data_IF_734718197222
#
_entry.id   IF_734718197222
#
_cell.length_a   1.000
_cell.length_b   1.000
_cell.length_c   1.000
_cell.angle_alpha   90.00
_cell.angle_beta   90.00
_cell.angle_gamma   90.00
#
_symmetry.space_group_name_H-M   'P 1'
#
loop_
_entity.id
_entity.type
_entity.pdbx_description
1 polymer ?
#
# COMPACT_ATOMS: atom_id res chain seq x y z
N UNK A 1 12.51 -5.78 -55.50
CA UNK A 1 13.17 -4.40 -54.67
C UNK A 1 12.71 -4.86 -53.04
N UNK A 2 13.43 -5.59 -52.46
CA UNK A 2 13.34 -5.73 -51.02
C UNK A 2 13.89 -4.23 -49.93
N UNK A 3 13.50 -3.62 -49.56
CA UNK A 3 13.79 -2.59 -48.75
C UNK A 3 14.32 -3.75 -47.15
N UNK A 4 16.09 -3.26 -47.05
CA UNK A 4 16.41 -4.29 -45.80
C UNK A 4 15.45 -3.26 -44.38
N UNK A 5 15.40 -4.02 -43.74
CA UNK A 5 15.19 -3.38 -42.09
C UNK A 5 16.36 -2.55 -41.55
N UNK A 6 15.83 -1.54 -40.99
CA UNK A 6 16.56 -0.86 -39.75
C UNK A 6 15.96 -1.26 -38.63
N UNK A 7 16.97 -1.96 -37.68
CA UNK A 7 16.83 -2.66 -36.53
C UNK A 7 17.08 -1.36 -35.61
N UNK A 8 15.98 -0.74 -35.07
CA UNK A 8 16.48 0.12 -33.86
C UNK A 8 16.22 -0.68 -32.73
N UNK A 9 17.56 -1.26 -32.51
CA UNK A 9 18.20 -1.61 -31.44
C UNK A 9 18.61 -0.45 -30.77
N UNK A 10 18.50 0.41 -30.30
CA UNK A 10 18.86 1.46 -29.29
C UNK A 10 19.09 0.65 -27.95
N UNK A 11 20.05 -0.16 -27.67
CA UNK A 11 20.59 -1.18 -26.32
C UNK A 11 20.30 0.39 -25.37
N UNK A 12 19.61 0.58 -25.20
CA UNK A 12 19.46 1.25 -23.59
C UNK A 12 20.27 0.91 -22.80
N UNK A 13 21.61 1.57 -22.49
CA UNK A 13 22.44 1.68 -21.82
C UNK A 13 21.90 1.28 -20.37
N UNK A 14 22.33 0.22 -19.15
CA UNK A 14 21.21 0.03 -18.05
C UNK A 14 21.35 1.38 -17.03
N UNK A 15 20.26 1.52 -16.52
CA UNK A 15 19.95 3.00 -15.95
C UNK A 15 20.91 2.33 -14.33
N UNK A 16 22.01 3.69 -14.20
CA UNK A 16 22.46 3.44 -12.91
C UNK A 16 21.64 3.88 -11.81
N UNK A 17 22.21 3.38 -10.34
CA UNK A 17 21.27 3.22 -9.31
C UNK A 17 20.43 4.45 -9.04
N UNK A 18 20.57 5.67 -9.36
CA UNK A 18 20.36 7.22 -8.82
C UNK A 18 19.37 7.51 -10.32
N UNK A 19 19.41 6.88 -11.40
CA UNK A 19 18.94 7.38 -12.66
C UNK A 19 17.67 6.57 -12.62
N UNK A 20 16.68 7.37 -13.48
CA UNK A 20 15.35 6.51 -13.92
C UNK A 20 14.32 7.49 -15.15
N UNK A 21 14.19 7.09 -15.64
CA UNK A 21 12.92 7.44 -16.73
C UNK A 21 11.75 8.19 -16.26
N UNK A 22 11.78 9.74 -16.33
CA UNK A 22 10.52 10.16 -16.12
C UNK A 22 9.02 10.12 -16.37
N UNK A 23 8.45 10.78 -16.53
CA UNK A 23 6.81 10.50 -17.28
C UNK A 23 7.21 10.81 -18.50
N UNK A 24 7.70 12.08 -19.04
CA UNK A 24 8.03 12.11 -19.90
C UNK A 24 8.83 12.15 -21.10
N UNK A 25 9.62 10.54 -20.64
CA UNK A 25 10.31 9.58 -21.28
C UNK A 25 11.98 10.14 -21.47
N UNK A 26 12.17 11.04 -20.50
CA UNK A 26 13.35 11.32 -20.29
C UNK A 26 14.28 11.26 -19.06
N UNK A 27 15.19 11.41 -19.32
CA UNK A 27 16.41 10.26 -18.32
C UNK A 27 16.60 11.19 -17.21
N UNK A 28 16.48 11.14 -16.03
CA UNK A 28 16.86 12.14 -15.06
C UNK A 28 17.49 11.73 -13.99
N UNK A 29 18.52 12.33 -13.17
CA UNK A 29 18.96 11.72 -12.04
C UNK A 29 18.01 12.36 -10.73
N UNK A 30 18.11 11.22 -9.45
CA UNK A 30 18.30 11.57 -8.28
C UNK A 30 18.06 13.36 -7.48
N UNK A 31 19.47 13.62 -7.16
CA UNK A 31 20.07 14.75 -7.31
C UNK A 31 19.56 16.13 -8.00
N UNK A 32 18.80 15.48 -9.30
CA UNK A 32 17.93 17.25 -9.60
C UNK A 32 16.77 17.76 -9.17
N UNK A 33 17.68 18.08 -7.82
CA UNK A 33 16.17 19.08 -7.30
C UNK A 33 16.34 20.29 -7.82
N UNK A 34 15.66 20.98 -9.00
CA UNK A 34 15.19 22.27 -9.75
C UNK A 34 15.06 22.27 -11.28
N UNK A 35 14.39 22.49 -11.26
CA UNK A 35 12.51 23.30 -11.01
C UNK A 35 11.35 22.93 -11.89
N UNK A 36 10.53 22.69 -11.44
CA UNK A 36 8.97 22.66 -11.71
C UNK A 36 8.20 22.92 -11.12
N UNK A 37 8.35 24.19 -10.71
CA UNK A 37 7.76 24.45 -9.07
C UNK A 37 6.40 25.47 -9.67
N UNK A 38 6.11 25.31 -10.72
CA UNK A 38 4.88 26.32 -11.08
C UNK A 38 4.00 26.00 -10.37
N UNK A 39 3.64 24.79 -10.05
CA UNK A 39 2.37 24.48 -9.19
C UNK A 39 2.49 24.78 -8.23
N UNK A 40 3.58 24.84 -7.39
CA UNK A 40 3.67 24.98 -6.00
C UNK A 40 3.73 26.35 -5.44
N UNK A 41 4.02 27.02 -6.30
CA UNK A 41 4.05 28.47 -6.77
C UNK A 41 3.05 29.19 -6.60
N UNK A 42 2.69 28.85 -7.36
CA UNK A 42 0.80 28.86 -7.64
C UNK A 42 -0.29 28.25 -6.45
N UNK A 43 0.33 27.04 -5.82
CA UNK A 43 -0.61 27.09 -4.32
C UNK A 43 0.21 28.01 -3.32
N UNK A 44 1.41 28.38 -3.21
CA UNK A 44 1.47 29.06 -2.24
C UNK A 44 1.31 30.24 -2.07
N UNK A 45 1.24 31.27 -3.28
CA UNK A 45 0.76 32.23 -3.33
C UNK A 45 -0.82 32.80 -3.15
N UNK A 46 -1.71 31.62 -3.67
CA UNK A 46 -3.27 31.53 -3.17
C UNK A 46 -2.92 31.45 -2.03
N UNK A 47 -2.42 30.31 -0.67
CA UNK A 47 -2.81 30.37 0.36
C UNK A 47 -2.17 31.53 0.85
N UNK A 48 -1.60 32.42 0.73
CA UNK A 48 -0.86 33.86 0.97
C UNK A 48 -2.21 34.64 0.65
N UNK A 49 -2.37 35.02 0.11
CA UNK A 49 -3.52 35.52 -0.69
C UNK A 49 -4.77 35.17 -0.04
N UNK A 50 -4.92 34.14 0.92
CA UNK A 50 -6.41 33.24 1.50
C UNK A 50 -7.60 33.02 0.26
N UNK A 51 -7.06 32.68 -0.91
CA UNK A 51 -7.74 32.13 -2.06
C UNK A 51 -7.63 30.79 -1.87
N UNK A 52 -8.97 30.26 -2.45
CA UNK A 52 -9.09 28.65 -2.91
C UNK A 52 -8.21 28.20 -3.36
N UNK A 53 -7.61 26.98 -3.54
CA UNK A 53 -6.83 26.27 -4.27
C UNK A 53 -7.03 25.37 -5.18
N UNK A 54 -7.16 25.55 -6.30
CA UNK A 54 -8.12 24.39 -7.70
C UNK A 54 -7.09 22.73 -7.21
N UNK A 55 -8.52 21.55 -7.19
CA UNK A 55 -8.06 20.70 -7.46
C UNK A 55 -6.70 19.66 -7.71
N UNK A 56 -7.45 20.45 -9.33
CA UNK A 56 -6.08 20.13 -10.35
C UNK A 56 -4.62 20.57 -10.34
N UNK A 57 -4.07 21.53 -9.60
CA UNK A 57 -3.01 21.99 -9.20
C UNK A 57 -2.81 21.31 -8.04
N UNK A 58 -3.75 21.41 -6.99
CA UNK A 58 -2.93 19.81 -5.92
C UNK A 58 -2.43 18.45 -6.44
N UNK A 59 -3.46 17.76 -7.75
CA UNK A 59 -3.36 16.87 -7.97
C UNK A 59 -1.96 16.58 -8.67
N UNK A 60 -1.99 17.71 -9.55
CA UNK A 60 -0.84 17.54 -10.53
C UNK A 60 0.77 17.59 -9.42
N UNK A 61 0.61 18.55 -8.46
CA UNK A 61 2.13 18.67 -7.77
C UNK A 61 2.15 17.37 -6.90
N UNK A 62 0.80 16.92 -6.20
CA UNK A 62 0.83 15.08 -5.45
C UNK A 62 2.11 14.61 -6.57
N UNK A 63 1.41 14.75 -8.01
CA UNK A 63 2.05 13.66 -9.09
C UNK A 63 3.12 13.55 -9.43
N UNK A 64 3.50 14.96 -9.32
CA UNK A 64 5.11 15.38 -9.79
C UNK A 64 5.87 14.93 -8.22
N UNK A 65 5.63 15.21 -6.90
CA UNK A 65 6.21 15.07 -5.71
C UNK A 65 6.38 13.29 -5.51
N UNK A 66 5.44 12.52 -6.14
CA UNK A 66 5.04 11.03 -6.19
C UNK A 66 6.07 10.50 -7.00
N UNK A 67 6.21 10.74 -8.20
CA UNK A 67 7.10 10.72 -8.79
C UNK A 67 8.67 10.72 -9.08
N UNK A 68 8.95 11.73 -7.87
CA UNK A 68 10.52 12.41 -7.25
C UNK A 68 10.62 11.51 -6.28
N UNK A 69 9.85 11.00 -5.46
CA UNK A 69 10.06 10.02 -4.35
C UNK A 69 10.32 8.36 -4.65
N UNK A 70 11.51 8.88 -4.87
CA UNK A 70 12.55 7.71 -5.36
C UNK A 70 13.51 6.85 -4.82
N UNK A 71 13.71 5.82 -4.35
CA UNK A 71 15.07 5.15 -3.68
C UNK A 71 16.38 4.67 -4.46
N UNK A 72 17.68 5.07 -4.24
CA UNK A 72 18.53 4.55 -5.02
C UNK A 72 18.50 2.83 -5.11
N UNK A 73 18.51 2.14 -5.97
CA UNK A 73 18.34 0.64 -6.00
C UNK A 73 19.62 -0.14 -6.24
N UNK A 74 19.91 -1.04 -5.64
CA UNK A 74 20.90 -2.31 -5.92
C UNK A 74 20.68 -2.78 -7.28
N UNK A 75 19.72 -2.82 -7.86
CA UNK A 75 19.34 -3.66 -9.01
C UNK A 75 19.51 -2.62 -9.98
N UNK A 76 20.14 -3.06 -11.38
CA UNK A 76 20.36 -2.52 -12.87
C UNK A 76 19.14 -1.87 -13.24
N UNK A 77 18.07 -1.94 -12.42
CA UNK A 77 17.13 -1.39 -12.67
C UNK A 77 16.47 -0.03 -12.35
N UNK A 78 17.70 0.62 -12.29
CA UNK A 78 17.75 2.63 -12.18
C UNK A 78 16.99 2.54 -10.87
N UNK A 79 16.47 4.18 -10.78
CA UNK A 79 15.90 3.85 -8.91
C UNK A 79 14.62 3.70 -8.93
N UNK A 80 14.23 3.37 -7.86
CA UNK A 80 12.67 2.49 -7.61
C UNK A 80 11.88 3.54 -6.59
N UNK A 81 10.81 3.54 -7.87
CA UNK A 81 9.54 5.00 -6.83
C UNK A 81 9.16 4.31 -5.73
N UNK A 82 9.22 5.44 -4.61
CA UNK A 82 8.50 5.09 -3.66
C UNK A 82 7.48 5.83 -3.44
N UNK A 83 6.20 5.59 -3.26
CA UNK A 83 5.57 6.80 -2.90
C UNK A 83 5.52 7.30 -1.58
N UNK A 84 5.40 8.68 -1.95
CA UNK A 84 5.05 9.53 -0.80
C UNK A 84 4.29 9.16 0.55
N UNK A 85 2.98 7.89 0.20
CA UNK A 85 2.44 8.10 1.39
C UNK A 85 3.39 6.59 1.88
N UNK A 86 4.34 6.09 1.56
CA UNK A 86 4.87 5.45 2.48
C UNK A 86 5.92 5.76 3.74
N UNK A 87 6.37 7.27 3.39
CA UNK A 87 6.97 8.16 4.46
C UNK A 87 5.75 8.79 5.39
N UNK A 88 4.87 8.91 4.56
CA UNK A 88 3.89 9.63 5.73
C UNK A 88 3.06 8.15 6.59
N UNK A 89 3.10 7.26 6.13
CA UNK A 89 2.15 6.44 6.83
C UNK A 89 3.77 5.49 8.03
N UNK A 90 4.92 5.48 7.76
CA UNK A 90 6.04 5.84 8.68
C UNK A 90 6.13 6.61 9.99
N UNK A 91 6.09 8.07 9.48
CA UNK A 91 5.90 8.82 10.65
C UNK A 91 4.54 8.97 11.27
N UNK A 92 3.91 8.66 10.85
CA UNK A 92 1.97 8.97 11.08
C UNK A 92 1.60 8.08 12.14
N UNK A 93 2.01 6.68 12.01
CA UNK A 93 2.39 5.38 12.75
C UNK A 93 3.31 5.47 13.88
N UNK A 94 4.51 5.38 13.98
CA UNK A 94 5.20 6.37 14.29
C UNK A 94 4.28 6.84 15.57
N UNK A 95 4.21 8.13 15.69
CA UNK A 95 3.71 9.38 16.19
C UNK A 95 2.39 8.95 16.97
N UNK A 96 1.56 7.98 16.23
CA UNK A 96 0.64 7.12 16.76
C UNK A 96 0.65 6.66 17.88
N UNK A 97 1.61 5.46 17.67
CA UNK A 97 2.32 4.66 18.65
C UNK A 97 3.42 5.37 19.75
N UNK A 98 3.58 6.70 19.82
CA UNK A 98 4.31 7.44 20.59
C UNK A 98 2.76 8.08 21.74
N UNK A 99 1.86 8.45 21.15
CA UNK A 99 0.85 9.05 21.37
C UNK A 99 0.14 7.82 22.32
N UNK A 100 -0.11 6.91 22.03
CA UNK A 100 -0.61 5.86 22.77
C UNK A 100 0.06 5.75 23.55
N UNK A 101 1.54 5.89 23.80
CA UNK A 101 2.08 5.13 25.07
C UNK A 101 1.91 6.26 26.12
N UNK A 102 1.77 7.70 25.76
CA UNK A 102 1.76 8.68 27.32
C UNK A 102 1.28 8.70 28.20
N UNK A 103 -0.33 8.16 28.02
CA UNK A 103 -1.70 8.55 28.90
C UNK A 103 -2.44 7.49 28.84
N UNK A 104 -3.31 6.70 29.48
CA UNK A 104 -4.61 5.92 29.15
C UNK A 104 -5.33 6.96 28.57
N UNK A 105 -6.11 7.86 28.93
CA UNK A 105 -7.11 9.11 28.49
C UNK A 105 -6.64 9.26 27.07
N UNK A 106 -5.04 9.78 26.63
CA UNK A 106 -5.45 9.83 25.12
C UNK A 106 -5.16 8.86 24.47
N UNK A 107 -5.08 7.69 24.89
CA UNK A 107 -5.50 6.04 23.92
C UNK A 107 -7.23 6.45 24.03
N UNK A 108 -7.94 6.65 25.03
CA UNK A 108 -8.95 6.24 25.10
C UNK A 108 -9.69 7.25 23.81
N UNK A 109 -9.53 8.29 24.06
CA UNK A 109 -10.08 10.11 22.94
C UNK A 109 -8.89 9.33 21.50
N UNK A 110 -8.14 8.86 21.43
CA UNK A 110 -7.78 8.58 19.94
C UNK A 110 -8.36 6.99 19.69
N UNK A 111 -8.71 5.97 20.23
CA UNK A 111 -9.54 5.46 19.58
C UNK A 111 -11.03 5.85 19.76
N UNK A 112 -11.34 6.62 20.14
CA UNK A 112 -12.85 6.62 19.83
C UNK A 112 -12.58 7.51 18.98
N UNK A 113 -11.66 8.81 18.47
CA UNK A 113 -11.93 9.72 17.39
C UNK A 113 -11.21 9.66 16.38
N UNK A 114 -10.54 8.51 16.63
CA UNK A 114 -9.38 8.18 14.99
C UNK A 114 -10.32 7.34 14.13
N UNK A 115 -11.67 6.11 14.34
CA UNK A 115 -12.52 5.78 13.79
C UNK A 115 -13.63 6.68 12.94
N UNK A 116 -13.92 7.64 13.91
CA UNK A 116 -14.66 9.18 13.60
C UNK A 116 -14.23 9.78 12.45
N UNK A 117 -12.96 9.95 12.59
CA UNK A 117 -11.87 11.20 11.82
C UNK A 117 -11.74 9.82 10.52
N UNK A 118 -11.28 8.92 10.39
CA UNK A 118 -11.49 7.48 8.93
C UNK A 118 -12.40 7.71 8.40
N UNK A 119 -14.15 7.34 8.86
CA UNK A 119 -15.35 7.73 8.67
C UNK A 119 -15.71 8.77 7.82
N UNK A 120 -14.94 10.24 8.62
CA UNK A 120 -15.34 11.42 8.11
C UNK A 120 -14.60 11.76 6.99
N UNK A 121 -13.30 11.71 6.79
CA UNK A 121 -12.32 11.46 5.94
C UNK A 121 -12.65 10.26 4.30
N UNK A 122 -13.34 9.20 4.89
CA UNK A 122 -13.37 7.95 4.01
C UNK A 122 -14.89 8.83 3.25
N UNK A 123 -15.72 9.34 3.38
CA UNK A 123 -16.84 9.80 3.15
C UNK A 123 -16.80 11.42 2.04
N UNK A 124 -15.82 11.94 2.98
CA UNK A 124 -15.66 13.62 2.05
C UNK A 124 -14.20 13.47 1.53
N UNK A 125 -12.94 12.85 2.01
CA UNK A 125 -11.70 13.00 0.96
C UNK A 125 -11.55 11.62 0.31
N UNK A 126 -11.41 10.61 0.70
CA UNK A 126 -10.74 9.02 0.36
C UNK A 126 -11.63 8.66 -1.11
N UNK A 127 -13.02 8.97 -1.58
CA UNK A 127 -13.79 8.75 -2.66
C UNK A 127 -12.56 9.32 -3.26
N UNK A 128 -11.85 10.68 -3.62
CA UNK A 128 -10.70 11.13 -4.20
C UNK A 128 -9.43 10.21 -4.35
N UNK A 129 -9.08 9.73 -3.06
CA UNK A 129 -7.43 9.01 -2.66
C UNK A 129 -7.72 7.21 -3.05
N UNK A 130 -8.52 6.88 -3.67
CA UNK A 130 -8.95 5.61 -4.04
C UNK A 130 -7.48 5.12 -4.81
N UNK A 131 -6.85 5.89 -5.22
CA UNK A 131 -5.74 5.20 -6.44
C UNK A 131 -4.26 5.27 -5.11
N UNK A 132 -4.29 5.82 -3.50
CA UNK A 132 -3.30 5.92 -2.92
C UNK A 132 -2.60 4.36 -2.25
N UNK A 133 -1.65 3.92 -2.24
CA UNK A 133 -0.99 2.96 -1.74
C UNK A 133 -0.77 3.35 0.05
N UNK A 134 -1.11 4.53 0.59
CA UNK A 134 -1.00 4.94 1.93
C UNK A 134 -1.68 3.39 2.80
N UNK A 135 -2.66 2.98 2.45
CA UNK A 135 -3.20 2.09 4.09
C UNK A 135 -2.78 1.03 3.40
N UNK A 136 -2.05 0.43 2.30
CA UNK A 136 -0.93 -0.61 2.66
C UNK A 136 0.27 -0.59 3.23
N UNK A 137 0.82 0.97 3.26
CA UNK A 137 2.13 1.06 3.56
C UNK A 137 1.92 1.40 5.23
N UNK A 138 0.46 1.55 5.33
CA UNK A 138 0.08 1.66 6.51
C UNK A 138 0.33 0.55 7.51
N UNK A 139 -0.46 -0.68 7.00
CA UNK A 139 -0.28 -2.25 7.62
C UNK A 139 1.61 -2.43 7.53
N UNK A 140 1.56 -2.42 6.65
CA UNK A 140 3.12 -2.67 6.55
C UNK A 140 3.77 -1.87 7.74
N UNK A 141 4.09 -0.70 7.82
CA UNK A 141 4.27 -0.03 9.20
C UNK A 141 4.24 -0.49 10.57
N UNK A 142 2.73 -0.61 10.61
CA UNK A 142 2.00 -1.24 11.38
C UNK A 142 2.22 -2.25 12.10
N UNK A 143 2.65 -3.31 11.71
CA UNK A 143 3.05 -4.51 11.33
C UNK A 143 4.76 -4.85 11.63
N UNK A 144 5.16 -3.86 11.32
CA UNK A 144 6.99 -3.57 11.55
C UNK A 144 7.00 -2.75 12.91
N UNK A 145 6.31 -2.27 13.61
CA UNK A 145 6.52 -0.97 14.64
C UNK A 145 5.58 -2.04 16.01
N UNK A 146 4.44 -2.37 15.33
CA UNK A 146 4.51 -3.29 16.44
C UNK A 146 5.30 -4.47 17.09
N UNK A 147 6.07 -5.37 15.92
CA UNK A 147 6.58 -6.41 15.92
C UNK A 147 7.90 -5.86 16.35
N UNK A 148 8.39 -4.54 16.13
CA UNK A 148 9.96 -4.15 16.91
C UNK A 148 9.48 -4.33 18.42
N UNK A 149 8.35 -3.13 18.57
CA UNK A 149 7.55 -2.64 19.86
C UNK A 149 7.62 -4.28 21.12
N UNK A 150 7.04 -5.55 20.23
CA UNK A 150 7.02 -6.22 21.20
C UNK A 150 8.47 -7.06 21.68
N UNK A 151 9.07 -7.15 20.70
CA UNK A 151 10.53 -8.01 20.75
C UNK A 151 11.36 -6.91 22.30
N UNK A 152 11.06 -5.72 21.58
CA UNK A 152 11.72 -4.67 22.84
C UNK A 152 11.20 -5.12 24.23
N UNK A 153 9.81 -5.11 24.38
CA UNK A 153 9.24 -5.09 25.46
C UNK A 153 9.29 -6.41 26.12
N UNK A 154 8.78 -7.46 25.50
CA UNK A 154 8.94 -9.00 26.04
C UNK A 154 10.18 -10.01 25.88
N UNK A 155 11.04 -9.19 24.67
CA UNK A 155 12.03 -10.34 24.12
C UNK A 155 13.28 -10.42 24.68
N UNK A 156 13.37 -10.49 26.11
CA UNK A 156 14.25 -10.79 27.45
C UNK A 156 13.19 -11.91 28.52
N UNK A 157 12.00 -12.02 28.29
CA UNK A 157 11.19 -12.80 29.22
C UNK A 157 10.69 -13.85 28.48
N UNK A 158 10.22 -13.70 27.28
CA UNK A 158 10.04 -14.84 26.55
C UNK A 158 10.48 -15.97 26.35
N UNK A 159 10.04 -17.44 26.60
CA UNK A 159 10.42 -18.55 25.91
C UNK A 159 10.98 -18.88 24.62
N UNK A 160 12.12 -19.65 24.03
CA UNK A 160 12.09 -19.75 22.77
C UNK A 160 10.89 -20.50 22.26
N UNK A 161 9.97 -20.90 22.54
CA UNK A 161 8.88 -21.22 22.05
C UNK A 161 7.60 -20.84 21.62
N UNK A 162 7.36 -19.34 22.63
CA UNK A 162 6.73 -18.39 22.43
C UNK A 162 6.93 -17.55 21.73
N UNK A 163 8.33 -17.55 21.51
CA UNK A 163 9.31 -16.63 20.05
C UNK A 163 8.56 -17.59 18.65
N UNK A 164 9.41 -18.55 18.49
CA UNK A 164 8.65 -19.61 17.43
C UNK A 164 7.29 -19.55 17.50
N UNK A 165 6.32 -19.81 17.96
CA UNK A 165 4.90 -19.61 17.77
C UNK A 165 4.50 -18.13 16.96
N UNK A 166 5.17 -17.06 17.77
CA UNK A 166 4.63 -15.97 17.09
C UNK A 166 5.32 -15.45 15.66
N UNK A 167 6.47 -15.54 15.17
CA UNK A 167 7.42 -16.03 14.23
C UNK A 167 6.48 -16.61 13.28
N UNK A 168 6.06 -18.32 13.66
CA UNK A 168 5.53 -18.93 12.76
C UNK A 168 4.03 -18.63 12.53
N UNK A 169 2.84 -18.00 13.24
CA UNK A 169 1.88 -16.95 13.32
C UNK A 169 1.91 -15.85 12.24
N UNK A 170 2.94 -15.01 12.36
CA UNK A 170 3.13 -14.08 11.61
C UNK A 170 3.98 -14.26 10.29
N UNK A 171 4.89 -15.01 9.73
CA UNK A 171 5.63 -15.89 8.92
C UNK A 171 4.24 -16.20 7.65
N UNK A 172 3.32 -16.70 9.00
CA UNK A 172 2.13 -17.48 7.71
C UNK A 172 1.07 -16.37 7.60
N UNK A 173 1.10 -15.42 8.20
CA UNK A 173 -0.14 -14.17 7.99
C UNK A 173 0.59 -13.89 6.15
N UNK A 174 2.44 -13.11 7.02
CA UNK A 174 2.65 -12.71 6.13
C UNK A 174 2.94 -13.46 4.61
N UNK A 175 2.93 -14.76 4.34
CA UNK A 175 3.05 -15.83 3.42
C UNK A 175 1.81 -15.84 2.52
N UNK A 176 0.81 -15.56 3.45
CA UNK A 176 -0.72 -15.66 2.82
C UNK A 176 -1.45 -14.21 2.43
N UNK A 177 -0.90 -12.87 2.92
CA UNK A 177 -1.02 -11.93 2.09
C UNK A 177 -0.44 -12.24 0.83
N UNK A 178 0.95 -12.27 0.89
CA UNK A 178 1.69 -12.37 -0.73
C UNK A 178 0.90 -13.31 -1.17
N UNK A 179 0.82 -14.41 -1.37
CA UNK A 179 -0.24 -15.29 -1.79
C UNK A 179 -1.31 -14.66 -2.68
N UNK A 180 -1.88 -13.92 -1.44
CA UNK A 180 -3.59 -13.01 -2.01
C UNK A 180 -2.99 -12.19 -2.97
N UNK A 181 -1.69 -11.12 -2.84
CA UNK A 181 -1.95 -10.53 -3.78
C UNK A 181 -1.05 -11.08 -4.95
N UNK A 182 -0.29 -11.94 -5.02
CA UNK A 182 -0.03 -12.68 -6.58
C UNK A 182 -0.70 -13.96 -6.81
N UNK A 183 -1.77 -14.00 -6.32
CA UNK A 183 -2.53 -14.80 -7.04
C UNK A 183 -4.01 -14.04 -7.61
N UNK A 184 -3.43 -12.66 -7.63
CA UNK A 184 -4.76 -12.36 -8.12
C UNK A 184 -4.57 -12.17 -9.82
N UNK A 185 -5.13 -13.12 -10.26
CA UNK A 185 -5.50 -13.18 -11.51
C UNK A 185 -6.43 -11.40 -12.43
N UNK A 186 -5.68 -10.77 -12.98
CA UNK A 186 -6.58 -9.95 -14.01
C UNK A 186 -6.46 -10.76 -15.02
N UNK A 187 -7.74 -10.14 -15.79
CA UNK A 187 -7.86 -10.85 -16.76
C UNK A 187 -6.82 -10.34 -17.74
N UNK A 188 -6.23 -11.04 -18.42
CA UNK A 188 -5.36 -10.49 -19.72
C UNK A 188 -6.26 -9.83 -20.71
N UNK A 189 -6.38 -8.39 -21.38
CA UNK A 189 -7.20 -7.62 -22.01
C UNK A 189 -8.17 -8.51 -22.84
N UNK A 190 -9.19 -8.49 -22.57
CA UNK A 190 -10.36 -9.39 -23.48
C UNK A 190 -9.58 -9.16 -24.81
N UNK A 191 -9.18 -10.08 -25.25
CA UNK A 191 -9.53 -10.41 -27.06
C UNK A 191 -10.45 -11.01 -26.93
N UNK A 192 -11.44 -10.40 -28.14
CA UNK A 192 -12.56 -10.33 -28.95
C UNK A 192 -12.99 -11.95 -29.34
N UNK A 193 -13.42 -12.58 -28.16
CA UNK A 193 -13.76 -13.91 -28.21
C UNK A 193 -15.20 -14.22 -29.11
N UNK A 194 -14.89 -14.17 -30.66
CA UNK A 194 -16.40 -14.36 -30.91
C UNK A 194 -17.14 -15.43 -30.26
N UNK A 195 -18.53 -14.66 -29.87
CA UNK A 195 -19.07 -15.52 -28.67
C UNK A 195 -19.99 -16.59 -30.04
N UNK A 196 -19.79 -17.76 -30.04
CA UNK A 196 -20.38 -18.66 -30.19
C UNK A 196 -21.33 -18.98 -29.28
N UNK A 197 -22.31 -18.26 -29.58
CA UNK A 197 -23.87 -18.51 -28.97
C UNK A 197 -23.73 -18.83 -27.22
N UNK A 198 -23.56 -18.10 -26.66
CA UNK A 198 -24.14 -18.15 -24.53
C UNK A 198 -24.31 -16.93 -24.49
N UNK A 199 -25.74 -16.39 -24.69
CA UNK A 199 -26.13 -14.91 -23.42
C UNK A 199 -25.19 -13.68 -23.46
N UNK A 200 -26.04 -12.66 -23.27
CA UNK A 200 -25.74 -11.43 -23.76
C UNK A 200 -24.28 -11.05 -22.84
N UNK A 201 -23.29 -11.33 -23.03
CA UNK A 201 -22.26 -10.19 -22.72
C UNK A 201 -22.16 -8.91 -22.75
N UNK A 202 -22.35 -8.42 -21.46
CA UNK A 202 -22.32 -7.30 -21.15
C UNK A 202 -21.12 -6.99 -21.70
N UNK A 203 -20.59 -5.07 -22.02
CA UNK A 203 -19.73 -4.44 -22.31
C UNK A 203 -18.96 -3.92 -21.18
N UNK A 204 -17.76 -4.61 -20.90
CA UNK A 204 -17.28 -3.32 -19.79
C UNK A 204 -16.90 -2.06 -20.46
N UNK A 205 -17.49 -0.58 -19.83
CA UNK A 205 -17.92 0.72 -20.05
C UNK A 205 -16.29 1.29 -20.15
N UNK A 206 -15.51 0.62 -19.52
CA UNK A 206 -14.08 1.16 -19.05
C UNK A 206 -13.01 0.62 -19.74
N UNK A 207 -13.13 -1.18 -20.41
CA UNK A 207 -12.05 -1.46 -21.17
C UNK A 207 -12.38 -2.02 -22.74
N UNK A 208 -13.60 -1.24 -22.60
CA UNK A 208 -14.52 -1.30 -23.90
C UNK A 208 -13.98 -2.87 -24.56
N UNK A 209 -14.10 -4.01 -23.27
CA UNK A 209 -13.68 -5.33 -23.83
C UNK A 209 -15.05 -6.01 -23.60
N UNK A 210 -15.27 -7.15 -23.87
CA UNK A 210 -16.03 -8.06 -23.45
C UNK A 210 -16.20 -8.78 -22.33
N UNK A 211 -17.34 -8.40 -21.73
CA UNK A 211 -17.26 -9.17 -19.76
C UNK A 211 -17.12 -10.41 -19.86
N UNK A 212 -16.47 -11.61 -20.01
CA UNK A 212 -16.54 -13.04 -19.40
C UNK A 212 -17.58 -13.07 -17.84
N UNK A 213 -19.09 -13.50 -18.55
CA UNK A 213 -19.89 -13.45 -16.55
C UNK A 213 -18.94 -13.64 -15.76
N UNK A 214 -19.54 -13.16 -14.67
CA UNK A 214 -18.94 -12.58 -13.06
C UNK A 214 -17.77 -11.86 -13.34
N UNK A 215 -17.56 -11.34 -14.06
CA UNK A 215 -15.63 -10.68 -13.97
C UNK A 215 -16.25 -9.12 -13.66
N UNK A 216 -15.94 -8.13 -12.74
CA UNK A 216 -15.97 -6.76 -12.30
C UNK A 216 -15.06 -6.27 -12.55
N UNK A 217 -15.20 -4.72 -13.40
CA UNK A 217 -13.69 -3.58 -13.07
C UNK A 217 -13.75 -2.94 -12.00
N UNK A 218 -12.64 -3.08 -11.25
CA UNK A 218 -12.19 -2.72 -10.88
C UNK A 218 -11.32 -1.03 -10.80
N UNK A 219 -11.67 -0.35 -11.11
CA UNK A 219 -11.04 1.57 -11.22
C UNK A 219 -9.81 1.42 -10.39
N UNK A 220 -9.58 1.12 -9.37
CA UNK A 220 -7.93 1.31 -8.42
C UNK A 220 -7.11 0.31 -9.41
N UNK A 221 -7.58 -1.18 -9.69
CA UNK A 221 -6.35 -1.96 -10.01
C UNK A 221 -6.22 -1.65 -11.99
N UNK A 222 -7.40 -0.87 -12.31
CA UNK A 222 -7.43 -0.79 -13.46
C UNK A 222 -7.59 -1.87 -14.67
N UNK A 223 -8.67 -2.52 -13.97
CA UNK A 223 -8.60 -3.92 -14.53
C UNK A 223 -9.95 -4.79 -14.32
N UNK A 224 -10.73 -5.93 -15.14
CA UNK A 224 -11.02 -6.80 -14.84
C UNK A 224 -10.69 -8.04 -14.03
N UNK A 225 -11.70 -8.17 -13.06
CA UNK A 225 -10.80 -8.82 -11.73
C UNK A 225 -12.04 -10.35 -12.19
N UNK A 226 -12.16 -11.48 -12.42
CA UNK A 226 -13.21 -13.07 -12.23
C UNK A 226 -13.77 -12.96 -10.83
N UNK A 227 -14.96 -12.87 -10.83
CA UNK A 227 -15.90 -13.00 -9.50
C UNK A 227 -15.44 -12.13 -8.67
N UNK A 228 -14.86 -10.97 -9.16
CA UNK A 228 -14.57 -9.74 -7.44
C UNK A 228 -15.43 -9.75 -6.93
N UNK A 229 -14.56 -10.07 -4.76
CA UNK A 229 -15.36 -9.65 -4.22
C UNK A 229 -15.47 -7.65 -3.65
N UNK A 230 -14.01 -7.76 -3.53
CA UNK A 230 -13.69 -6.12 -2.82
C UNK A 230 -11.85 -6.14 -3.61
N UNK A 231 -12.39 -4.57 -4.07
CA UNK A 231 -10.58 -3.87 -3.69
C UNK A 231 -10.04 -3.84 -2.13
N UNK A 232 -9.05 -4.49 -1.69
CA UNK A 232 -8.73 -4.11 -0.40
C UNK A 232 -7.52 -3.11 -0.44
N UNK A 233 -7.81 -2.06 0.13
CA UNK A 233 -7.21 -1.06 -0.02
C UNK A 233 -5.67 -1.18 1.38
N UNK A 234 -5.70 -2.41 2.12
CA UNK A 234 -4.94 -2.28 3.20
C UNK A 234 -3.83 -3.40 2.79
N UNK A 235 -3.65 -4.52 1.71
CA UNK A 235 -3.07 -5.00 1.19
C UNK A 235 -2.45 -4.79 -0.42
N UNK A 236 -3.00 -3.39 -1.04
CA UNK A 236 -3.26 -2.74 -2.65
C UNK A 236 -3.50 -4.14 -3.35
N UNK A 237 -4.87 -4.90 -3.17
CA UNK A 237 -5.07 -5.87 -4.41
C UNK A 237 -6.55 -6.22 -4.33
N UNK A 238 -6.98 -7.06 -5.21
CA UNK A 238 -8.16 -7.48 -5.55
C UNK A 238 -8.82 -8.18 -4.87
N UNK A 239 -9.42 -8.74 -3.87
CA UNK A 239 -10.11 -10.35 -3.54
C UNK A 239 -10.77 -10.65 -4.15
N UNK A 240 -10.84 -11.72 -4.76
CA UNK A 240 -11.41 -12.55 -6.06
C UNK A 240 -11.57 -14.26 -5.69
N UNK A 241 -12.63 -14.94 -6.07
CA UNK A 241 -12.58 -16.46 -6.46
C UNK A 241 -11.45 -16.66 -5.87
N UNK A 242 -10.10 -16.19 -6.66
CA UNK A 242 -9.22 -17.21 -6.74
C UNK A 242 -7.97 -17.27 -5.81
N UNK A 243 -8.28 -16.14 -4.90
CA UNK A 243 -7.68 -15.79 -4.12
C UNK A 243 -8.23 -15.77 -2.45
N UNK A 244 -9.50 -15.40 -2.29
CA UNK A 244 -10.13 -15.44 -0.95
C UNK A 244 -9.43 -16.33 -0.28
N UNK A 245 -9.03 -17.64 -0.49
CA UNK A 245 -8.72 -18.60 0.57
C UNK A 245 -7.59 -17.85 1.85
N UNK A 246 -6.39 -17.49 0.75
CA UNK A 246 -5.68 -16.69 1.32
C UNK A 246 -5.94 -15.41 1.96
N UNK A 247 -6.20 -14.96 1.39
CA UNK A 247 -7.10 -13.58 2.04
C UNK A 247 -7.33 -13.87 3.53
N UNK A 248 -8.41 -14.70 3.54
CA UNK A 248 -8.48 -15.26 4.87
C UNK A 248 -8.05 -16.05 5.90
N UNK A 249 -7.21 -16.78 5.16
CA UNK A 249 -5.93 -17.31 6.20
C UNK A 249 -5.22 -16.45 6.84
N UNK A 250 -4.87 -15.22 6.13
CA UNK A 250 -4.33 -13.96 6.39
C UNK A 250 -4.85 -13.48 7.36
N UNK A 251 -6.33 -13.10 7.19
CA UNK A 251 -6.66 -12.74 8.44
C UNK A 251 -6.63 -13.04 9.71
N UNK A 252 -7.15 -14.73 9.36
CA UNK A 252 -7.57 -15.46 10.78
C UNK A 252 -6.05 -15.54 11.32
N UNK A 253 -4.46 -15.62 10.63
CA UNK A 253 -3.33 -15.75 11.14
C UNK A 253 -2.67 -14.32 11.82
N UNK A 254 -3.01 -13.34 11.24
CA UNK A 254 -2.93 -12.27 11.80
C UNK A 254 -3.86 -11.95 13.16
N UNK A 255 -4.66 -12.37 13.22
CA UNK A 255 -5.65 -12.33 14.61
C UNK A 255 -5.67 -12.99 15.66
N UNK A 256 -4.85 -14.17 14.87
CA UNK A 256 -4.24 -14.89 16.37
C UNK A 256 -2.88 -14.64 16.60
N UNK A 257 -1.94 -13.90 16.25
CA UNK A 257 -0.83 -13.36 16.16
C UNK A 257 -0.95 -12.14 17.22
N UNK A 258 -2.26 -11.66 17.02
CA UNK A 258 -2.36 -10.46 18.03
C UNK A 258 -2.80 -11.16 19.51
N UNK A 259 -3.54 -11.59 19.28
CA UNK A 259 -4.56 -12.18 20.88
C UNK A 259 -3.32 -12.82 21.52
N UNK A 260 -2.22 -13.74 20.88
CA UNK A 260 -1.12 -14.09 20.97
C UNK A 260 -0.26 -13.25 21.76
N UNK A 261 0.00 -12.19 21.12
CA UNK A 261 1.10 -11.37 21.45
C UNK A 261 0.39 -10.68 22.66
N UNK A 262 -0.63 -10.05 22.55
CA UNK A 262 -1.55 -9.50 24.00
C UNK A 262 -1.33 -10.62 25.08
N UNK A 263 -1.75 -11.33 24.77
CA UNK A 263 -1.76 -12.37 26.18
C UNK A 263 -0.25 -12.72 26.93
N UNK A 264 0.52 -12.63 25.68
CA UNK A 264 1.88 -12.91 26.12
C UNK A 264 2.98 -11.80 26.82
N UNK A 265 2.34 -9.97 26.47
CA UNK A 265 2.58 -9.12 27.17
C UNK A 265 2.06 -9.11 28.42
N UNK A 266 0.62 -9.67 28.46
CA UNK A 266 -0.13 -9.31 29.95
C UNK A 266 0.91 -9.97 31.01
N UNK A 267 1.42 -11.74 30.12
CA UNK A 267 1.42 -12.44 31.26
C UNK A 267 3.03 -11.64 31.59
N UNK A 268 3.76 -11.40 30.80
CA UNK A 268 5.03 -10.76 31.16
C UNK A 268 5.23 -9.71 32.45
N UNK A 269 4.26 -9.00 31.83
CA UNK A 269 3.82 -7.95 32.63
C UNK A 269 4.06 -8.17 34.41
N UNK A 270 2.76 -9.11 34.66
CA UNK A 270 1.95 -9.87 35.81
C UNK A 270 3.41 -10.66 37.15
N UNK A 271 4.36 -11.09 35.67
CA UNK A 271 5.90 -11.72 36.20
C UNK A 271 6.62 -10.70 36.60
N UNK A 272 7.16 -9.77 36.04
CA UNK A 272 8.12 -8.77 36.26
C UNK A 272 7.22 -7.86 37.84
N UNK A 273 6.25 -7.57 37.99
CA UNK A 273 5.81 -6.96 39.00
C UNK A 273 5.59 -8.03 40.48
N UNK A 274 5.42 -9.24 40.19
CA UNK A 274 5.54 -10.36 41.13
C UNK A 274 7.41 -10.19 41.57
N UNK A 275 7.88 -9.98 40.92
CA UNK A 275 9.22 -10.31 41.15
C UNK A 275 9.89 -8.99 41.80
N UNK A 276 8.91 -7.85 41.60
CA UNK A 276 9.52 -6.73 42.35
C UNK A 276 8.73 -6.46 43.75
N UNK A 277 8.12 -6.80 43.92
CA UNK A 277 6.86 -6.95 45.40
C UNK A 277 7.46 -8.34 46.41
N UNK A 278 8.62 -8.80 45.90
CA UNK A 278 9.03 -9.71 46.73
C UNK A 278 10.33 -9.53 47.10
#
# INVERSE_FOLDING_TARGET
>A
MAVRGGDNSYEEDPLCCCEYVDADGQRTHLLFVGCDCEALDTIVDRLIRGQRVPQDTVTRLLRTLDDRARLPSLRPQGAVRVGIGFFCAFFFTALLLLLLSIHPVVTAILIISLPCCALFIQRTILRYWVDSRFFYYWSLWSFIWLGLLFCWINGRQLSLHAWLAMAVLYGTAMFAFWKTKRNNKFAPMCQRLASDGVGEAELCRHCDAERVARRIHCRVCDGCVDQRDHHCVWIDSCVSSANRIWFRLGLITALACALLGIFLSTSSSNFVEGRINM
#
